data_IF_447703731460
#
_entry.id   IF_447703731460
#
_cell.length_a   1.000
_cell.length_b   1.000
_cell.length_c   1.000
_cell.angle_alpha   90.00
_cell.angle_beta   90.00
_cell.angle_gamma   90.00
#
_symmetry.space_group_name_H-M   'P 1'
#
loop_
_entity.id
_entity.type
_entity.pdbx_description
1 polymer ?
#
# COMPACT_ATOMS: atom_id res chain seq x y z
N UNK A 1 -7.78 -11.22 -10.14
CA UNK A 1 -6.64 -9.92 -10.20
C UNK A 1 -5.64 -10.56 -10.84
N UNK A 2 -4.59 -10.13 -11.54
CA UNK A 2 -3.30 -11.18 -12.31
C UNK A 2 -2.63 -11.09 -11.37
N UNK A 3 -1.61 -10.82 -10.04
CA UNK A 3 -0.84 -10.67 -9.69
C UNK A 3 -1.09 -10.31 -8.23
N UNK A 4 -0.77 -11.46 -6.96
CA UNK A 4 -0.81 -11.58 -5.76
C UNK A 4 -0.13 -10.64 -5.27
N UNK A 5 -0.03 -9.42 -4.90
CA UNK A 5 1.08 -8.54 -4.19
C UNK A 5 1.38 -9.15 -2.81
N UNK A 6 2.59 -9.08 -2.07
CA UNK A 6 3.03 -9.70 -1.04
C UNK A 6 3.75 -8.71 -0.40
N UNK A 7 4.06 -7.01 -1.16
CA UNK A 7 4.72 -6.30 -0.50
C UNK A 7 4.63 -5.17 -1.58
N UNK A 8 4.47 -3.84 -1.06
CA UNK A 8 4.46 -2.86 -1.74
C UNK A 8 4.76 -1.60 -0.59
N UNK A 9 5.79 -0.95 -1.41
CA UNK A 9 6.54 0.04 -0.14
C UNK A 9 6.87 1.29 -1.16
N UNK A 10 6.57 2.66 -0.50
CA UNK A 10 7.69 3.79 -1.13
C UNK A 10 9.19 3.52 -0.19
N UNK A 11 9.64 3.75 -1.22
CA UNK A 11 11.20 4.00 -0.30
C UNK A 11 11.66 5.63 -0.78
N UNK A 12 12.83 5.84 -0.27
CA UNK A 12 13.18 7.34 -0.04
C UNK A 12 13.68 7.50 -1.99
N UNK A 13 13.83 8.88 -2.04
CA UNK A 13 14.48 9.26 -3.71
C UNK A 13 13.19 9.10 -4.73
N UNK A 14 12.03 8.66 -4.33
CA UNK A 14 10.26 8.11 -4.91
C UNK A 14 10.50 6.86 -5.40
N UNK A 15 11.59 6.15 -4.97
CA UNK A 15 11.75 4.38 -5.61
C UNK A 15 10.29 3.77 -5.07
N UNK A 16 9.94 2.92 -5.62
CA UNK A 16 8.76 1.78 -4.92
C UNK A 16 9.21 0.18 -5.31
N UNK A 17 8.94 -0.24 -4.21
CA UNK A 17 9.36 -1.39 -3.75
C UNK A 17 8.41 -2.36 -4.10
N UNK A 18 7.85 -3.29 -4.79
CA UNK A 18 6.51 -4.11 -5.38
C UNK A 18 7.63 -5.67 -5.14
N UNK A 19 6.78 -6.43 -4.35
CA UNK A 19 7.38 -7.88 -4.29
C UNK A 19 5.23 -8.51 -4.69
N UNK A 20 5.19 -9.44 -5.38
CA UNK A 20 3.87 -10.56 -5.77
C UNK A 20 4.63 -11.71 -6.08
N UNK A 21 3.36 -12.15 -6.17
CA UNK A 21 3.52 -14.11 -6.68
C UNK A 21 2.32 -14.23 -7.76
N UNK A 22 2.45 -14.94 -8.87
CA UNK A 22 1.79 -15.78 -9.81
C UNK A 22 1.91 -17.01 -9.48
N UNK A 23 0.30 -17.39 -9.62
CA UNK A 23 -0.22 -18.69 -9.26
C UNK A 23 -0.33 -19.45 -10.46
N UNK A 24 1.27 -20.28 -10.89
CA UNK A 24 1.23 -21.58 -11.63
C UNK A 24 0.32 -22.79 -11.32
N UNK A 25 0.44 -23.29 -10.56
CA UNK A 25 -0.39 -24.59 -10.27
C UNK A 25 -1.22 -24.74 -9.15
N UNK A 26 -2.36 -25.57 -8.56
CA UNK A 26 -2.98 -25.53 -7.66
C UNK A 26 -2.15 -25.09 -6.20
N UNK A 27 -1.22 -25.40 -5.95
CA UNK A 27 -0.32 -24.73 -4.50
C UNK A 27 1.17 -24.51 -4.73
N UNK A 28 1.42 -24.18 -6.14
CA UNK A 28 2.81 -23.29 -6.68
C UNK A 28 2.59 -22.13 -7.24
N UNK A 29 3.63 -21.06 -6.77
CA UNK A 29 3.35 -19.60 -6.56
C UNK A 29 4.66 -19.34 -7.22
N UNK A 30 5.00 -18.87 -8.24
CA UNK A 30 6.17 -17.88 -8.50
C UNK A 30 6.61 -16.42 -8.15
N UNK A 31 7.41 -16.81 -7.16
CA UNK A 31 7.54 -14.84 -6.37
C UNK A 31 8.54 -14.35 -7.54
N UNK A 32 8.19 -12.52 -7.49
CA UNK A 32 8.87 -11.92 -8.05
C UNK A 32 8.93 -10.84 -7.49
N UNK A 33 10.16 -9.61 -7.29
CA UNK A 33 10.39 -8.44 -6.97
C UNK A 33 10.80 -7.81 -7.66
N UNK A 34 10.79 -6.04 -7.46
CA UNK A 34 11.49 -5.20 -8.45
C UNK A 34 11.48 -3.86 -7.51
N UNK A 35 12.49 -3.13 -7.78
CA UNK A 35 12.62 -1.84 -7.09
C UNK A 35 12.60 -1.15 -8.53
N UNK A 36 11.90 0.34 -8.46
CA UNK A 36 11.52 0.88 -9.45
C UNK A 36 11.66 2.42 -9.55
N UNK A 37 12.59 3.03 -9.92
CA UNK A 37 12.07 4.76 -9.84
C UNK A 37 10.90 5.70 -10.58
N UNK A 38 9.94 4.69 -11.60
CA UNK A 38 8.93 5.27 -12.23
C UNK A 38 7.65 5.44 -10.89
N UNK A 39 7.35 6.10 -10.93
CA UNK A 39 5.94 6.55 -10.52
C UNK A 39 4.65 6.01 -10.79
N UNK A 40 3.65 5.56 -9.81
CA UNK A 40 2.74 5.34 -10.26
C UNK A 40 1.45 6.02 -10.49
N UNK A 41 0.39 5.99 -11.64
CA UNK A 41 -0.83 6.78 -11.87
C UNK A 41 -1.10 7.02 -10.69
N UNK A 42 -1.71 8.53 -10.31
CA UNK A 42 -2.23 8.98 -9.28
C UNK A 42 -3.26 8.51 -8.48
N UNK A 43 -4.19 7.28 -8.79
CA UNK A 43 -4.71 6.62 -8.36
C UNK A 43 -4.43 5.64 -7.34
N UNK A 44 -3.53 5.04 -7.30
CA UNK A 44 -2.51 4.37 -6.48
C UNK A 44 -2.41 5.46 -5.08
N UNK A 45 -1.40 6.14 -5.63
CA UNK A 45 -0.97 7.18 -4.78
C UNK A 45 -2.24 7.73 -3.67
N UNK A 46 -3.91 8.31 -4.30
CA UNK A 46 -4.51 8.39 -4.08
C UNK A 46 -5.38 7.68 -2.86
N UNK A 47 -5.25 6.48 -3.24
CA UNK A 47 -6.14 5.38 -2.51
C UNK A 47 -5.21 5.14 -1.35
N UNK A 48 -3.64 5.17 -1.17
CA UNK A 48 -2.95 4.74 -0.39
C UNK A 48 -3.21 6.09 0.78
N UNK A 49 -3.40 6.99 0.47
CA UNK A 49 -3.88 8.04 1.55
C UNK A 49 -4.85 8.01 2.34
N UNK A 50 -6.13 7.29 1.71
CA UNK A 50 -6.97 6.71 2.85
C UNK A 50 -6.83 5.85 3.69
N UNK A 51 -5.54 4.99 3.88
CA UNK A 51 -5.37 4.27 4.99
C UNK A 51 -4.67 5.29 5.97
N UNK A 52 -4.50 6.32 5.98
CA UNK A 52 -3.90 6.81 7.28
C UNK A 52 -5.34 7.03 7.97
N UNK A 53 -6.48 7.01 7.79
CA UNK A 53 -7.59 6.74 8.55
C UNK A 53 -7.38 5.41 9.26
N UNK A 54 -7.69 4.29 8.46
CA UNK A 54 -7.54 2.90 9.08
C UNK A 54 -6.21 2.70 9.89
N UNK A 55 -5.46 3.19 10.03
CA UNK A 55 -3.73 3.29 10.41
C UNK A 55 -4.09 3.91 12.01
N UNK A 56 -4.77 4.97 12.38
CA UNK A 56 -5.24 5.91 13.49
C UNK A 56 -6.38 5.03 14.04
N UNK A 57 -7.89 4.63 13.55
CA UNK A 57 -8.07 3.61 14.01
C UNK A 57 -7.53 2.99 14.44
N UNK A 58 -6.64 1.74 13.76
CA UNK A 58 -6.11 0.34 14.53
C UNK A 58 -5.24 0.79 15.22
N UNK A 59 -4.33 1.87 14.91
CA UNK A 59 -3.81 1.39 16.59
C UNK A 59 -4.28 2.95 17.64
N UNK A 60 -5.05 2.91 17.69
CA UNK A 60 -6.00 3.64 18.72
C UNK A 60 -5.70 4.89 18.49
N UNK A 61 -5.21 5.48 17.73
CA UNK A 61 -4.95 6.78 17.92
C UNK A 61 -5.78 8.19 17.71
N UNK A 62 -5.84 9.46 18.04
CA UNK A 62 -6.71 10.09 17.70
C UNK A 62 -6.91 10.47 15.81
N UNK A 63 -8.33 10.35 15.42
CA UNK A 63 -9.01 10.38 14.39
C UNK A 63 -9.08 12.50 14.09
N UNK A 64 -8.60 12.88 14.75
CA UNK A 64 -8.34 14.47 13.77
C UNK A 64 -7.42 14.38 12.80
N UNK A 65 -8.17 15.77 11.58
CA UNK A 65 -7.25 16.13 10.88
C UNK A 65 -6.22 16.36 11.07
N UNK A 66 -5.32 16.67 11.66
CA UNK A 66 -4.17 17.23 12.06
C UNK A 66 -3.31 15.95 12.29
N UNK A 67 -3.78 14.80 13.05
CA UNK A 67 -3.47 13.74 12.88
C UNK A 67 -2.94 13.01 12.03
N UNK A 68 -3.97 12.89 10.67
CA UNK A 68 -3.89 12.18 9.63
C UNK A 68 -2.98 12.95 8.94
N UNK A 69 -2.52 14.60 8.84
CA UNK A 69 -1.81 15.11 8.00
C UNK A 69 -0.52 14.70 8.55
N UNK A 70 0.04 14.58 10.01
CA UNK A 70 1.21 13.78 10.41
C UNK A 70 1.87 12.73 10.02
N UNK A 71 0.79 11.40 9.75
CA UNK A 71 1.10 10.22 8.84
C UNK A 71 1.60 10.07 7.23
N UNK A 72 2.29 9.39 6.94
CA UNK A 72 2.82 8.74 6.41
C UNK A 72 2.89 7.55 5.98
N UNK A 73 1.96 6.92 4.65
CA UNK A 73 1.89 5.04 4.89
C UNK A 73 3.74 4.99 4.29
N UNK A 74 3.90 3.89 4.52
CA UNK A 74 5.14 3.77 4.02
C UNK A 74 4.72 2.21 2.99
N UNK A 75 4.39 1.53 3.91
CA UNK A 75 4.29 0.12 2.93
C UNK A 75 3.14 -1.03 3.21
N UNK A 76 2.44 -1.23 2.47
CA UNK A 76 1.35 -2.60 2.08
C UNK A 76 2.53 -3.67 2.66
N UNK A 77 1.69 -4.44 3.57
CA UNK A 77 2.36 -6.06 3.70
C UNK A 77 0.73 -7.24 3.77
N UNK A 78 0.82 -7.82 2.53
CA UNK A 78 -0.05 -9.08 2.26
C UNK A 78 0.61 -10.18 2.57
N UNK A 79 -0.45 -10.96 2.92
CA UNK A 79 -0.37 -12.56 3.24
C UNK A 79 -1.63 -13.54 2.74
N UNK A 80 -1.25 -14.51 2.24
CA UNK A 80 -2.25 -15.77 1.83
C UNK A 80 -2.06 -16.93 2.28
N UNK A 81 -3.39 -16.93 3.21
CA UNK A 81 -2.95 -18.55 3.85
C UNK A 81 -4.52 -19.46 4.19
N UNK A 82 -4.06 -20.65 4.40
CA UNK A 82 -5.15 -21.73 4.47
C UNK A 82 -5.19 -22.32 2.93
N UNK A 83 -6.68 -23.06 3.28
CA UNK A 83 -7.11 -23.27 2.18
C UNK A 83 -8.26 -22.63 1.49
N UNK A 84 -9.17 -22.00 2.20
CA UNK A 84 -9.73 -20.52 1.63
C UNK A 84 -9.00 -19.69 1.09
N UNK A 85 -7.56 -19.78 1.08
CA UNK A 85 -6.64 -18.28 0.45
C UNK A 85 -7.24 -17.08 0.55
N UNK A 86 -7.15 -17.25 2.24
CA UNK A 86 -7.63 -15.55 2.87
C UNK A 86 -6.69 -14.65 3.17
N UNK A 87 -6.81 -13.17 2.59
CA UNK A 87 -5.84 -12.16 2.39
C UNK A 87 -5.89 -11.76 3.98
N UNK A 88 -4.59 -11.69 4.35
CA UNK A 88 -4.19 -10.56 5.45
C UNK A 88 -3.46 -9.74 5.50
N UNK A 89 -3.23 -8.56 5.94
CA UNK A 89 -3.08 -7.32 5.56
C UNK A 89 -2.09 -6.99 6.98
N UNK A 90 -1.08 -6.06 7.03
CA UNK A 90 -0.39 -5.26 7.54
C UNK A 90 0.16 -3.80 6.57
N UNK A 91 -0.60 -2.73 7.76
CA UNK A 91 0.10 -1.25 7.33
C UNK A 91 1.35 -0.82 8.04
N UNK A 92 2.31 -0.06 7.08
CA UNK A 92 3.67 0.54 8.11
C UNK A 92 3.00 1.87 7.65
N UNK A 93 3.21 2.77 8.58
CA UNK A 93 3.23 4.11 8.88
C UNK A 93 4.54 4.83 9.53
N UNK A 94 5.37 6.12 8.88
CA UNK A 94 5.43 6.89 9.72
C UNK A 94 4.82 7.98 10.40
N UNK A 95 4.73 8.49 11.70
CA UNK A 95 4.26 9.80 12.41
C UNK A 95 5.25 11.00 12.38
N UNK A 96 5.23 11.69 11.93
CA UNK A 96 6.00 12.73 12.61
C UNK A 96 5.93 13.45 13.84
N UNK A 97 7.11 14.08 14.59
CA UNK A 97 6.69 14.38 16.36
C UNK A 97 7.07 15.68 15.87
N UNK A 98 6.88 16.60 17.03
CA UNK A 98 6.86 17.64 17.16
C UNK A 98 8.40 17.80 18.00
N UNK A 99 8.76 16.78 19.14
CA UNK A 99 9.50 16.81 19.91
C UNK A 99 10.82 16.15 19.17
N UNK A 100 11.05 15.15 17.93
CA UNK A 100 12.33 14.74 17.63
C UNK A 100 12.52 14.79 16.23
N UNK A 101 13.60 14.66 15.76
CA UNK A 101 14.73 14.69 14.55
C UNK A 101 13.41 13.45 13.79
N UNK A 102 13.58 12.28 14.67
CA UNK A 102 13.28 11.51 13.68
C UNK A 102 11.33 10.93 13.81
N UNK A 103 10.91 10.39 12.72
CA UNK A 103 9.10 10.22 12.91
C UNK A 103 9.27 8.98 14.11
N UNK A 104 7.88 8.61 14.61
CA UNK A 104 7.51 7.23 14.91
C UNK A 104 6.69 6.55 14.04
N UNK A 105 7.95 5.36 13.76
CA UNK A 105 7.16 4.44 13.03
C UNK A 105 6.09 3.46 13.85
N UNK A 106 5.09 3.32 12.60
CA UNK A 106 4.00 2.60 13.08
C UNK A 106 3.52 1.48 12.33
N UNK A 107 3.27 0.02 12.86
CA UNK A 107 2.63 -0.91 12.33
C UNK A 107 0.96 -0.66 12.80
N UNK A 108 0.42 -1.67 11.93
CA UNK A 108 -0.51 -1.86 12.51
C UNK A 108 -0.56 -3.18 12.56
N UNK A 109 -1.45 -3.26 13.54
CA UNK A 109 -2.06 -5.22 13.60
C UNK A 109 -1.43 -6.26 12.53
N UNK A 110 -1.47 -7.04 12.54
CA UNK A 110 -1.65 -7.75 11.74
C UNK A 110 -3.96 -8.59 11.76
N UNK A 111 -4.28 -8.35 10.27
CA UNK A 111 -5.47 -8.71 10.23
C UNK A 111 -6.01 -9.12 8.98
N UNK A 112 -7.35 -10.25 9.41
CA UNK A 112 -7.50 -10.98 8.04
C UNK A 112 -8.83 -10.52 7.63
N UNK A 113 -9.30 -10.66 6.53
CA UNK A 113 -9.95 -10.33 6.01
C UNK A 113 -11.57 -11.54 6.46
N UNK A 114 -11.27 -12.40 6.43
CA UNK A 114 -12.48 -13.60 7.43
C UNK A 114 -11.56 -14.82 7.79
N UNK A 115 -12.79 -15.49 8.52
CA UNK A 115 -11.54 -16.40 9.62
C UNK A 115 -11.40 -17.76 8.77
N UNK A 116 -10.47 -18.31 9.28
CA UNK A 116 -9.67 -19.80 8.74
C UNK A 116 -10.31 -20.65 8.75
N UNK A 117 -10.88 -20.65 10.27
CA UNK A 117 -12.45 -21.36 10.44
C UNK A 117 -13.66 -21.23 10.23
N UNK A 118 -14.89 -21.51 10.75
CA UNK A 118 -16.43 -21.47 10.33
C UNK A 118 -16.41 -19.89 11.43
N UNK A 119 -15.53 -20.10 12.56
CA UNK A 119 -16.16 -18.65 13.87
C UNK A 119 -14.63 -18.23 14.21
N UNK A 120 -14.63 -17.17 14.98
CA UNK A 120 -13.58 -16.57 15.36
C UNK A 120 -13.86 -15.47 15.94
N UNK A 121 -12.83 -14.61 16.57
CA UNK A 121 -12.73 -13.17 17.24
C UNK A 121 -12.99 -12.34 16.37
N UNK A 122 -13.95 -11.56 16.39
CA UNK A 122 -13.91 -10.07 15.09
C UNK A 122 -12.95 -9.09 14.91
N UNK A 123 -12.51 -8.88 16.32
CA UNK A 123 -11.12 -7.99 16.30
C UNK A 123 -10.28 -8.47 16.00
N UNK A 124 -9.90 -10.00 14.88
CA UNK A 124 -8.74 -10.04 14.20
C UNK A 124 -9.40 -10.02 12.74
N UNK A 125 -10.11 -9.50 12.40
CA UNK A 125 -10.85 -8.98 11.08
C UNK A 125 -10.41 -7.90 10.85
N UNK A 126 -9.97 -7.85 9.59
CA UNK A 126 -10.21 -6.52 8.51
C UNK A 126 -11.44 -5.37 9.16
N UNK A 127 -11.59 -4.27 9.06
CA UNK A 127 -12.93 -3.83 8.72
C UNK A 127 -13.59 -3.60 7.71
N UNK A 128 -14.72 -4.23 7.03
CA UNK A 128 -15.46 -4.14 6.12
C UNK A 128 -14.73 -2.95 4.49
N UNK A 129 -15.07 -1.95 5.48
CA UNK A 129 -14.75 -0.97 4.57
C UNK A 129 -13.60 -1.35 4.03
N UNK A 130 -12.51 -1.34 4.74
CA UNK A 130 -11.20 -1.72 4.69
C UNK A 130 -10.83 -2.57 3.59
N UNK A 131 -11.57 -3.96 3.56
CA UNK A 131 -11.61 -5.08 2.35
C UNK A 131 -11.60 -4.64 1.53
N UNK A 132 -12.20 -3.67 0.88
CA UNK A 132 -12.79 -3.10 -0.25
C UNK A 132 -11.94 -2.59 -0.76
N UNK A 133 -10.92 -1.68 0.37
CA UNK A 133 -10.29 -0.40 -0.04
C UNK A 133 -8.94 -1.05 -0.51
N UNK A 134 -8.49 -2.02 0.11
CA UNK A 134 -7.48 -2.98 -0.18
C UNK A 134 -7.63 -3.76 -1.48
N UNK A 135 -8.86 -4.01 -1.55
CA UNK A 135 -9.09 -4.61 -3.12
C UNK A 135 -8.35 -3.56 -4.41
N UNK A 136 -8.99 -2.52 -3.99
CA UNK A 136 -8.64 -1.42 -4.93
C UNK A 136 -7.45 -1.18 -4.91
N UNK A 137 -7.00 -0.86 -3.83
CA UNK A 137 -5.56 -0.87 -3.69
C UNK A 137 -4.46 -1.77 -4.82
N UNK A 138 -4.70 -2.69 -4.52
CA UNK A 138 -4.32 -4.06 -5.02
C UNK A 138 -4.68 -3.76 -6.63
N UNK A 139 -5.81 -3.52 -6.88
CA UNK A 139 -5.78 -3.53 -8.73
C UNK A 139 -4.99 -2.23 -8.77
N UNK A 140 -5.01 -1.11 -8.34
CA UNK A 140 -3.55 -0.01 -8.59
C UNK A 140 -2.22 -0.75 -8.69
N UNK A 141 -1.93 -1.40 -7.96
CA UNK A 141 -0.77 -1.75 -7.69
C UNK A 141 -1.04 -2.88 -9.03
N UNK A 142 -1.67 -3.82 -9.59
CA UNK A 142 -1.73 -4.76 -10.38
C UNK A 142 -1.24 -3.94 -11.69
N UNK A 143 -2.27 -2.72 -12.22
CA UNK A 143 -2.25 -1.89 -13.16
C UNK A 143 -0.17 -1.37 -13.00
N UNK A 144 0.27 -1.40 -11.89
CA UNK A 144 1.56 -0.92 -11.90
C UNK A 144 2.15 -1.87 -12.52
N UNK A 145 1.88 -3.25 -12.07
CA UNK A 145 2.82 -4.13 -12.02
C UNK A 145 2.90 -4.25 -14.03
N UNK A 146 1.83 -3.92 -14.53
CA UNK A 146 1.54 -4.43 -15.85
C UNK A 146 1.82 -2.99 -16.65
N UNK A 147 2.65 -2.05 -16.25
CA UNK A 147 3.20 -0.59 -16.85
C UNK A 147 2.35 0.21 -16.63
N UNK A 148 1.19 0.82 -16.23
CA UNK A 148 0.32 1.90 -16.22
C UNK A 148 1.01 2.77 -14.78
N UNK A 149 2.04 3.85 -15.42
CA UNK A 149 2.36 5.20 -14.97
C UNK A 149 1.43 6.18 -14.97
N UNK A 150 2.38 6.96 -14.16
CA UNK A 150 2.20 8.97 -13.88
C UNK A 150 2.39 8.62 -15.76
N UNK A 151 1.10 9.51 -15.97
CA UNK A 151 1.20 9.81 -17.73
C UNK A 151 2.14 11.52 -17.07
N UNK A 152 3.84 11.58 -18.07
CA UNK A 152 4.38 12.53 -18.01
C UNK A 152 3.64 13.46 -19.08
N UNK A 153 3.28 14.89 -18.79
CA UNK A 153 2.60 15.92 -19.28
C UNK A 153 3.77 16.34 -20.21
N UNK A 154 3.37 15.69 -21.34
CA UNK A 154 5.40 16.10 -22.33
C UNK A 154 4.87 17.80 -22.29
N UNK A 155 3.83 18.76 -22.32
CA UNK A 155 4.25 20.15 -22.19
C UNK A 155 4.75 20.40 -20.87
N UNK A 156 4.70 19.89 -19.61
CA UNK A 156 5.50 20.55 -18.74
C UNK A 156 7.14 20.04 -18.85
N UNK A 157 7.22 18.92 -19.50
CA UNK A 157 8.84 18.77 -19.70
C UNK A 157 9.15 19.63 -21.14
N UNK A 158 8.38 19.87 -22.01
CA UNK A 158 8.85 21.20 -23.15
C UNK A 158 9.14 22.28 -21.97
N UNK A 159 8.36 22.81 -21.83
CA UNK A 159 8.40 24.17 -20.79
C UNK A 159 9.78 23.99 -19.89
N UNK A 160 9.96 23.17 -19.07
CA UNK A 160 11.60 22.80 -18.19
C UNK A 160 12.53 22.90 -19.06
N UNK A 161 12.64 21.96 -19.98
CA UNK A 161 13.82 21.77 -21.21
C UNK A 161 14.08 23.48 -21.63
N UNK A 162 13.11 24.03 -22.49
CA UNK A 162 12.78 25.79 -22.30
C UNK A 162 13.82 26.67 -21.45
N UNK A 163 13.49 26.38 -19.75
CA UNK A 163 14.20 26.86 -18.78
C UNK A 163 15.40 26.70 -18.63
N UNK A 164 15.69 25.82 -19.16
CA UNK A 164 17.05 25.41 -18.84
C UNK A 164 18.02 25.78 -19.92
N UNK A 165 17.43 25.92 -21.13
CA UNK A 165 18.13 26.45 -22.37
C UNK A 165 18.32 28.14 -22.54
N UNK A 166 18.01 28.93 -21.46
CA UNK A 166 18.05 30.14 -21.67
C UNK A 166 19.17 30.85 -20.27
#
# INVERSE_FOLDING_TARGET
MKYEPLKFKFLPEDKIFCTFQIKRSEDEYDQYNFTTVDKPAPGLLNQSLLFRKYVLNLCELPESEEEIHKLEIKSFSFSWSGEKHIMGCTISASRKLSGSNSPLILNTPHKIEDFHADNGDTKQLLPRNMVNDIYELMLHINSFIDGEREQLDLFSELIAMRKKAG
#
